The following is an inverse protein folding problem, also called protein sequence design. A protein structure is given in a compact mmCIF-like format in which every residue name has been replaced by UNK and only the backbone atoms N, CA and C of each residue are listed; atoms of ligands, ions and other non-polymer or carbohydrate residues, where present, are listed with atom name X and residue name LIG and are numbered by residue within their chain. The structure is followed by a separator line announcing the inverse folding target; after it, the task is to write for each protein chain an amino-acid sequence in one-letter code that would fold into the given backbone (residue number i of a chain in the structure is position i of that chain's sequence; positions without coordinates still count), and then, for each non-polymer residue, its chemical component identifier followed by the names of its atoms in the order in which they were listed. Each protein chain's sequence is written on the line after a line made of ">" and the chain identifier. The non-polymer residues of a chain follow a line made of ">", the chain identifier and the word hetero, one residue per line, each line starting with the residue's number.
data_IF_585363229588
#
_entry.id   IF_585363229588
#
_cell.length_a   1.000
_cell.length_b   1.000
_cell.length_c   1.000
_cell.angle_alpha   90.00
_cell.angle_beta   90.00
_cell.angle_gamma   90.00
#
_symmetry.space_group_name_H-M   'P 1'
#
loop_
_entity.id
_entity.type
_entity.pdbx_description
1 polymer ?
#
# COMPACT_ATOMS: atom_id res chain seq x y z
N UNK A 1 4.68 -6.96 29.81
CA UNK A 1 5.14 -5.72 29.00
C UNK A 1 4.13 -5.06 29.50
N UNK A 2 4.62 -3.59 29.53
CA UNK A 2 4.03 -2.13 29.04
C UNK A 2 3.66 -2.10 27.98
N UNK A 3 2.55 -2.12 27.24
CA UNK A 3 2.67 -1.89 25.96
C UNK A 3 2.28 -0.40 25.85
N UNK A 4 2.68 0.43 25.17
CA UNK A 4 2.89 2.43 24.73
C UNK A 4 2.39 2.29 23.38
N UNK A 5 1.62 3.61 23.32
CA UNK A 5 1.06 4.04 21.78
C UNK A 5 2.56 4.56 21.39
N UNK A 6 2.71 4.06 19.74
CA UNK A 6 4.06 4.13 18.77
C UNK A 6 3.85 5.28 18.21
N UNK A 7 4.67 6.28 18.57
CA UNK A 7 4.96 7.73 17.93
C UNK A 7 5.99 8.38 17.15
N UNK A 8 6.61 7.23 17.60
CA UNK A 8 8.36 7.89 16.28
C UNK A 8 8.22 6.64 15.61
N UNK A 9 9.35 6.79 15.12
CA UNK A 9 9.75 5.80 13.70
C UNK A 9 10.57 4.65 14.82
N UNK A 10 11.74 4.73 16.02
CA UNK A 10 11.94 4.15 16.57
C UNK A 10 11.27 3.67 17.26
N UNK A 11 9.80 3.68 17.76
CA UNK A 11 8.58 2.74 18.81
C UNK A 11 8.62 1.82 17.48
N UNK A 12 8.19 2.53 16.59
CA UNK A 12 7.54 1.63 15.24
C UNK A 12 8.63 0.06 14.70
N UNK A 13 9.52 0.69 14.80
CA UNK A 13 11.05 -0.24 14.53
C UNK A 13 10.76 -1.03 15.83
N UNK A 14 11.23 -0.87 16.62
CA UNK A 14 11.24 -1.77 18.04
C UNK A 14 9.87 -2.80 17.96
N UNK A 15 8.33 -2.25 17.68
CA UNK A 15 7.31 -3.06 17.48
C UNK A 15 7.22 -4.10 16.57
N UNK A 16 8.45 -3.72 15.37
CA UNK A 16 8.57 -4.82 14.65
C UNK A 16 8.93 -5.95 14.51
N UNK A 17 10.17 -5.46 15.07
CA UNK A 17 11.39 -6.69 16.20
C UNK A 17 10.43 -7.70 16.98
N UNK A 18 9.40 -6.76 17.75
CA UNK A 18 9.06 -7.46 18.91
C UNK A 18 8.25 -8.43 18.13
N UNK A 19 6.90 -8.08 17.24
CA UNK A 19 6.18 -9.15 16.65
C UNK A 19 7.07 -9.87 15.68
N UNK A 20 8.44 -9.58 15.04
CA UNK A 20 8.79 -10.75 14.26
C UNK A 20 9.31 -11.70 15.66
N UNK A 21 9.77 -11.50 16.60
CA UNK A 21 9.85 -12.41 18.33
C UNK A 21 8.75 -13.16 18.44
N UNK A 22 7.28 -12.12 18.35
CA UNK A 22 6.44 -13.23 19.02
C UNK A 22 5.58 -14.00 17.90
N UNK A 23 6.38 -14.05 16.55
CA UNK A 23 5.41 -14.69 15.57
C UNK A 23 5.05 -16.53 15.77
N UNK A 24 4.22 -16.46 15.90
CA UNK A 24 3.36 -18.25 15.69
C UNK A 24 2.96 -18.03 17.05
N UNK A 25 3.47 -16.73 18.16
CA UNK A 25 2.22 -17.27 19.44
C UNK A 25 0.67 -17.76 19.06
N UNK A 26 0.92 -18.49 20.04
CA UNK A 26 -0.96 -19.05 20.42
C UNK A 26 -1.45 -18.43 20.68
N UNK A 27 -2.73 -18.15 20.01
CA UNK A 27 -3.79 -17.10 20.37
C UNK A 27 -4.13 -17.80 22.11
N UNK A 28 -4.34 -16.46 22.53
CA UNK A 28 -5.41 -16.41 24.28
C UNK A 28 -3.97 -16.84 24.98
N UNK A 29 -2.90 -16.86 24.79
CA UNK A 29 -1.63 -16.79 25.38
C UNK A 29 -1.32 -14.67 25.52
N UNK A 30 -0.78 -14.63 26.53
CA UNK A 30 0.12 -13.61 27.17
C UNK A 30 0.81 -12.90 25.58
N UNK A 31 2.07 -14.07 25.31
CA UNK A 31 2.17 -13.31 24.07
C UNK A 31 1.33 -13.41 22.53
N UNK A 32 0.50 -14.21 22.86
CA UNK A 32 -0.59 -13.96 21.68
C UNK A 32 -1.63 -12.67 21.73
N UNK A 33 -1.91 -12.52 22.79
CA UNK A 33 -2.57 -11.45 22.81
C UNK A 33 -1.40 -9.85 22.62
N UNK A 34 0.06 -10.00 22.93
CA UNK A 34 0.66 -9.31 23.29
C UNK A 34 1.10 -9.02 21.72
N UNK A 35 1.22 -10.14 21.06
CA UNK A 35 1.12 -9.82 19.46
C UNK A 35 0.12 -9.00 18.56
N UNK A 36 -1.10 -9.25 19.04
CA UNK A 36 -2.66 -8.76 18.64
C UNK A 36 -2.64 -7.00 18.86
N UNK A 37 -2.16 -7.13 20.01
CA UNK A 37 -2.04 -5.41 20.70
C UNK A 37 -1.05 -4.57 19.65
N UNK A 38 -0.02 -5.20 19.26
CA UNK A 38 1.31 -4.24 19.09
C UNK A 38 0.91 -4.34 17.05
N UNK A 39 0.30 -5.55 16.95
CA UNK A 39 -0.37 -5.56 15.10
C UNK A 39 -1.48 -4.45 15.03
N UNK A 40 -2.05 -4.43 15.99
CA UNK A 40 -3.42 -3.02 16.12
C UNK A 40 -2.05 -1.86 16.45
N UNK A 41 -1.50 -1.45 16.57
CA UNK A 41 -0.95 -0.21 17.05
C UNK A 41 0.14 0.52 15.94
N UNK A 42 0.94 -1.20 15.13
CA UNK A 42 1.56 -0.38 14.01
C UNK A 42 0.62 0.10 13.11
N UNK A 43 -0.71 -0.56 12.50
CA UNK A 43 -1.11 -0.79 11.26
C UNK A 43 -2.03 0.75 11.43
N UNK A 44 -2.36 1.12 13.10
CA UNK A 44 -3.08 2.58 12.98
C UNK A 44 -1.30 3.56 13.36
N UNK A 45 -0.38 3.15 13.01
CA UNK A 45 1.14 4.38 12.42
C UNK A 45 0.73 4.25 11.42
N UNK A 46 0.73 3.11 10.41
CA UNK A 46 1.08 3.00 9.22
C UNK A 46 -0.05 3.82 8.67
N UNK A 47 -1.51 3.60 8.81
CA UNK A 47 -2.30 4.32 8.36
C UNK A 47 -2.12 5.65 8.21
N UNK A 48 -1.53 6.90 9.61
CA UNK A 48 -1.03 7.60 9.52
C UNK A 48 0.43 8.16 8.51
N UNK A 49 0.97 7.05 8.52
CA UNK A 49 2.32 7.67 8.01
C UNK A 49 2.69 7.06 6.73
N UNK A 50 1.88 5.96 6.23
CA UNK A 50 2.37 5.09 5.34
C UNK A 50 1.46 5.30 4.27
N UNK A 51 0.14 6.45 4.33
CA UNK A 51 -0.76 5.96 3.45
C UNK A 51 -0.62 5.40 1.97
N UNK A 52 -1.55 4.57 1.90
CA UNK A 52 -1.83 3.69 0.36
C UNK A 52 -2.32 4.63 -0.99
N UNK A 53 -0.88 5.02 -1.38
CA UNK A 53 -1.25 5.99 -2.37
C UNK A 53 -2.19 5.84 -3.78
N UNK A 54 -3.04 6.39 -4.11
CA UNK A 54 -3.40 5.98 -4.85
C UNK A 54 -2.28 5.69 -6.20
N UNK A 55 -2.89 4.29 -7.17
CA UNK A 55 -2.06 4.06 -8.04
C UNK A 55 -1.86 5.16 -8.75
N UNK A 56 -0.84 5.46 -9.91
CA UNK A 56 -0.90 6.52 -10.71
C UNK A 56 -1.69 6.72 -12.09
N UNK A 57 -2.06 7.28 -12.13
CA UNK A 57 -3.94 7.50 -13.18
C UNK A 57 -3.35 6.56 -14.57
N UNK A 58 -1.88 6.95 -14.81
CA UNK A 58 -1.71 6.34 -15.62
C UNK A 58 -1.17 4.89 -15.91
N UNK A 59 -1.12 4.65 -14.95
CA UNK A 59 -0.50 3.03 -14.29
C UNK A 59 -2.29 2.15 -14.14
N UNK A 60 -3.29 2.68 -13.92
CA UNK A 60 -4.60 2.49 -13.54
C UNK A 60 -5.12 2.51 -14.73
N UNK A 61 -4.59 3.39 -15.95
CA UNK A 61 -5.11 2.95 -16.89
C UNK A 61 -4.64 1.91 -17.85
N UNK A 62 -3.12 1.96 -17.90
CA UNK A 62 -2.33 0.71 -18.63
C UNK A 62 -3.10 -0.77 -18.00
N UNK A 63 -3.10 -0.81 -16.53
CA UNK A 63 -3.69 -2.04 -16.30
C UNK A 63 -5.07 -2.00 -16.62
N UNK A 64 -5.92 -1.21 -16.88
CA UNK A 64 -7.55 -1.56 -17.24
C UNK A 64 -7.53 -1.93 -18.79
N UNK A 65 -6.01 -1.69 -19.33
CA UNK A 65 -6.30 -1.81 -20.90
C UNK A 65 -5.43 -3.22 -20.93
N UNK A 66 -4.57 -3.81 -19.98
CA UNK A 66 -3.72 -4.94 -19.94
C UNK A 66 -5.06 -6.05 -19.40
N UNK A 67 -5.98 -5.43 -18.89
CA UNK A 67 -6.89 -6.87 -18.42
C UNK A 67 -7.98 -6.90 -19.77
N UNK A 68 -8.38 -5.77 -20.28
CA UNK A 68 -9.28 -5.67 -21.54
C UNK A 68 -8.91 -6.60 -22.50
N UNK A 69 -7.34 -6.58 -22.53
CA UNK A 69 -6.49 -7.19 -24.03
C UNK A 69 -6.50 -5.71 -25.41
N UNK A 70 -6.56 -4.55 -24.37
CA UNK A 70 -6.49 -3.58 -25.34
C UNK A 70 -5.38 -2.55 -25.69
N UNK A 71 -5.16 -2.75 -26.35
CA UNK A 71 -3.94 -1.68 -27.55
C UNK A 71 -3.63 -0.26 -27.56
N UNK A 72 -2.65 0.35 -27.47
CA UNK A 72 -3.13 2.16 -27.30
C UNK A 72 -3.81 2.45 -28.61
N UNK A 73 -3.87 1.47 -29.99
CA UNK A 73 -5.09 1.91 -31.17
C UNK A 73 -6.12 1.93 -30.65
N UNK A 74 -6.73 0.99 -29.60
CA UNK A 74 -8.06 0.87 -29.46
C UNK A 74 -8.53 2.08 -28.29
N UNK A 75 -7.26 3.05 -27.89
CA UNK A 75 -7.81 4.13 -27.18
C UNK A 75 -8.31 5.27 -27.60
N UNK A 76 -7.77 5.45 -29.22
CA UNK A 76 -8.15 6.31 -29.93
C UNK A 76 -10.03 6.55 -30.24
N UNK A 77 -10.52 5.43 -29.73
CA UNK A 77 -11.99 5.98 -29.94
C UNK A 77 -12.45 7.00 -28.72
N UNK A 78 -11.88 6.97 -27.48
CA UNK A 78 -11.71 7.41 -26.59
C UNK A 78 -11.31 8.48 -26.32
N UNK A 79 -9.84 8.75 -27.13
CA UNK A 79 -9.12 9.97 -26.88
C UNK A 79 -8.69 10.59 -28.45
N UNK A 80 -9.49 10.56 -29.01
CA UNK A 80 -9.59 11.40 -30.51
C UNK A 80 -9.14 11.14 -31.50
N UNK A 81 -7.32 10.82 -31.07
CA UNK A 81 -5.99 10.80 -31.95
C UNK A 81 -4.97 10.04 -30.99
N UNK A 82 -4.30 9.14 -31.78
CA UNK A 82 -2.97 8.51 -31.83
C UNK A 82 -2.00 9.10 -31.19
N UNK A 83 -1.63 10.89 -31.12
CA UNK A 83 -0.75 11.40 -30.59
C UNK A 83 -1.54 11.80 -29.33
N UNK A 84 -3.17 12.11 -29.11
CA UNK A 84 -3.58 12.57 -27.42
C UNK A 84 -2.94 11.29 -26.98
N UNK A 85 -3.84 9.78 -27.72
CA UNK A 85 -3.24 8.42 -26.80
C UNK A 85 -1.95 8.79 -26.19
N UNK A 86 -0.47 9.26 -27.05
CA UNK A 86 0.59 9.00 -26.57
C UNK A 86 1.05 9.93 -25.60
N UNK A 87 0.73 11.32 -25.48
CA UNK A 87 0.20 12.19 -24.82
C UNK A 87 0.04 11.92 -23.67
N UNK A 88 -0.98 10.95 -23.59
CA UNK A 88 -1.75 10.84 -22.35
C UNK A 88 -1.14 9.65 -21.47
N UNK A 89 -0.61 8.74 -22.20
CA UNK A 89 -0.21 6.95 -21.50
C UNK A 89 1.19 7.21 -21.38
N UNK A 90 1.79 8.65 -22.14
CA UNK A 90 3.41 8.46 -21.34
C UNK A 90 3.60 9.94 -20.73
N UNK A 91 2.73 10.81 -20.20
CA UNK A 91 2.79 12.00 -19.61
C UNK A 91 3.64 10.77 -17.96
N UNK A 92 4.68 11.78 -17.47
CA UNK A 92 4.89 11.85 -16.34
C UNK A 92 4.59 12.90 -15.38
N UNK A 93 3.59 12.04 -14.25
CA UNK A 93 3.21 13.40 -13.41
C UNK A 93 4.11 14.24 -13.07
N UNK A 94 4.71 15.45 -13.23
CA UNK A 94 5.44 16.78 -12.61
C UNK A 94 5.16 17.01 -11.05
#
# INVERSE_FOLDING_TARGET
>A
MEIRPIKTEQDYDSAIGRIEELWGAKKDTPEGDELDLLVTLVESYEMKHYPIAPPDPIDAIKFRMEQMGMTNSDMVKYLGSQSRVSEVLNKKES
#
